data_IF_266924698064
#
_entry.id   IF_266924698064
#
_cell.length_a   1.000
_cell.length_b   1.000
_cell.length_c   1.000
_cell.angle_alpha   90.00
_cell.angle_beta   90.00
_cell.angle_gamma   90.00
#
_symmetry.space_group_name_H-M   'P 1'
#
loop_
_entity.id
_entity.type
_entity.pdbx_description
1 polymer ?
#
# COMPACT_ATOMS: atom_id res chain seq x y z
N UNK A 1 -16.18 21.49 -18.09
CA UNK A 1 -14.78 21.97 -17.60
C UNK A 1 -13.47 20.37 -17.55
N UNK A 2 -13.07 20.68 -17.93
CA UNK A 2 -11.87 19.27 -18.71
C UNK A 2 -11.26 18.73 -17.84
N UNK A 3 -11.12 19.57 -16.69
CA UNK A 3 -10.66 19.52 -15.62
C UNK A 3 -11.20 18.65 -14.26
N UNK A 4 -12.50 19.08 -14.21
CA UNK A 4 -13.53 18.69 -13.14
C UNK A 4 -13.82 17.37 -13.41
N UNK A 5 -13.63 17.17 -14.98
CA UNK A 5 -13.88 15.83 -15.27
C UNK A 5 -12.47 15.07 -15.47
N UNK A 6 -11.83 14.72 -15.54
CA UNK A 6 -10.42 14.13 -15.09
C UNK A 6 -10.33 13.75 -14.02
N UNK A 7 -10.65 14.39 -12.56
CA UNK A 7 -10.26 14.14 -11.00
C UNK A 7 -12.26 13.64 -10.65
N UNK A 8 -13.42 13.26 -11.40
CA UNK A 8 -14.41 12.54 -10.82
C UNK A 8 -14.95 11.83 -11.80
N UNK A 9 -14.86 11.51 -12.81
CA UNK A 9 -14.77 10.43 -14.05
C UNK A 9 -14.38 9.32 -14.27
N UNK A 10 -14.10 8.88 -14.05
CA UNK A 10 -13.25 7.25 -14.53
C UNK A 10 -12.94 7.69 -15.55
N UNK A 11 -11.43 7.27 -15.73
CA UNK A 11 -10.34 7.20 -16.75
C UNK A 11 -10.87 6.81 -17.93
N UNK A 12 -10.25 7.21 -18.97
CA UNK A 12 -10.48 6.79 -19.86
C UNK A 12 -9.72 5.04 -20.12
N UNK A 13 -10.75 4.30 -21.07
CA UNK A 13 -9.88 2.84 -21.04
C UNK A 13 -8.93 2.68 -21.59
N UNK A 14 -8.60 3.20 -22.45
CA UNK A 14 -7.00 3.49 -23.17
C UNK A 14 -5.89 4.02 -22.28
N UNK A 15 -6.48 4.70 -21.11
CA UNK A 15 -5.38 5.11 -19.91
C UNK A 15 -5.28 3.99 -18.91
N UNK A 16 -6.05 3.18 -18.81
CA UNK A 16 -6.11 2.24 -17.76
C UNK A 16 -5.28 1.04 -17.84
N UNK A 17 -4.14 0.86 -16.83
CA UNK A 17 -2.79 0.15 -16.98
C UNK A 17 -3.85 -1.44 -17.56
N UNK A 18 -2.77 -2.50 -18.39
CA UNK A 18 -3.31 -3.52 -18.61
C UNK A 18 -3.71 -4.61 -17.74
N UNK A 19 -4.92 -4.77 -17.24
CA UNK A 19 -5.26 -6.25 -16.40
C UNK A 19 -3.43 -6.98 -16.08
N UNK A 20 -3.06 -6.74 -15.20
CA UNK A 20 -1.92 -8.14 -15.39
C UNK A 20 -2.57 -9.22 -14.76
N UNK A 21 -2.00 -10.50 -15.46
CA UNK A 21 -2.36 -11.90 -15.50
C UNK A 21 -1.47 -12.70 -15.11
N UNK A 22 -1.79 -12.64 -13.32
CA UNK A 22 -0.86 -13.38 -12.63
C UNK A 22 -0.45 -14.98 -12.89
N UNK A 23 -1.53 -15.88 -13.84
CA UNK A 23 -1.82 -17.26 -14.18
C UNK A 23 -0.04 -18.13 -13.85
N UNK A 24 0.80 -17.15 -15.01
CA UNK A 24 2.33 -17.72 -15.02
C UNK A 24 2.80 -17.76 -13.25
N UNK A 25 2.68 -17.16 -12.98
CA UNK A 25 3.22 -17.20 -11.83
C UNK A 25 3.08 -18.07 -10.40
N UNK A 26 1.38 -17.74 -10.28
CA UNK A 26 0.72 -18.80 -9.27
C UNK A 26 1.19 -20.30 -9.90
N UNK A 27 1.54 -21.12 -11.21
CA UNK A 27 1.83 -22.18 -11.72
C UNK A 27 3.30 -22.31 -11.15
N UNK A 28 4.13 -21.64 -11.03
CA UNK A 28 5.83 -21.34 -10.97
C UNK A 28 5.43 -21.57 -9.21
N UNK A 29 4.66 -20.90 -8.81
CA UNK A 29 5.24 -20.94 -6.76
C UNK A 29 4.44 -22.31 -6.68
N UNK A 30 3.28 -23.22 -7.23
CA UNK A 30 2.98 -23.87 -6.83
C UNK A 30 4.11 -25.10 -6.97
N UNK A 31 4.49 -24.94 -8.12
CA UNK A 31 5.54 -25.92 -8.89
C UNK A 31 6.58 -25.75 -7.72
N UNK A 32 7.01 -24.81 -7.13
CA UNK A 32 7.80 -24.85 -6.39
C UNK A 32 7.45 -25.48 -4.51
N UNK A 33 6.41 -25.18 -4.29
CA UNK A 33 5.86 -25.68 -2.96
C UNK A 33 5.94 -27.32 -3.20
N UNK A 34 6.03 -27.85 -4.18
CA UNK A 34 5.27 -29.08 -4.84
C UNK A 34 6.60 -29.55 -4.31
N UNK A 35 7.78 -28.99 -4.95
CA UNK A 35 9.16 -29.85 -5.22
C UNK A 35 10.10 -29.49 -4.20
N UNK A 36 10.09 -28.30 -3.46
CA UNK A 36 11.19 -28.02 -2.84
C UNK A 36 10.74 -27.23 -1.49
N UNK A 37 9.77 -26.07 -1.17
CA UNK A 37 9.38 -25.39 0.32
C UNK A 37 8.76 -25.96 1.26
N UNK A 38 8.08 -27.05 0.03
CA UNK A 38 6.06 -27.31 1.20
C UNK A 38 5.81 -26.43 1.70
N UNK A 39 5.60 -25.29 1.12
CA UNK A 39 4.62 -24.05 1.25
C UNK A 39 4.08 -23.18 -0.42
N UNK A 40 3.08 -23.34 -0.33
CA UNK A 40 1.94 -22.58 -1.29
C UNK A 40 1.45 -21.48 -0.90
N UNK A 41 2.44 -20.11 -1.43
CA UNK A 41 2.01 -18.87 -1.70
C UNK A 41 1.57 -18.36 -2.91
N UNK A 42 1.29 -19.56 -3.67
CA UNK A 42 0.43 -19.05 -4.63
C UNK A 42 -1.08 -18.26 -4.89
N UNK A 43 -1.31 -18.03 -3.70
CA UNK A 43 -2.15 -17.16 -3.43
C UNK A 43 -1.97 -15.82 -2.84
N UNK A 44 -0.77 -15.40 -2.96
CA UNK A 44 -0.28 -14.62 -2.10
C UNK A 44 -0.56 -14.14 -0.68
N UNK A 45 0.37 -13.47 -0.19
CA UNK A 45 0.11 -12.80 1.34
C UNK A 45 -0.60 -12.04 1.16
N UNK A 46 -2.13 -11.98 1.08
CA UNK A 46 -2.96 -10.86 1.40
C UNK A 46 -2.66 -9.52 2.43
N UNK A 47 -2.87 -8.47 2.05
CA UNK A 47 -2.96 -7.61 2.90
C UNK A 47 -4.03 -7.32 3.71
N UNK A 48 -4.21 -7.53 5.65
CA UNK A 48 -5.11 -7.54 6.25
C UNK A 48 -5.23 -6.02 6.48
N UNK A 49 -6.86 -6.04 7.06
CA UNK A 49 -6.96 -4.83 7.65
C UNK A 49 -6.21 -3.59 8.84
N UNK A 50 -5.43 -5.09 9.63
CA UNK A 50 -4.42 -4.64 10.61
C UNK A 50 -2.95 -4.08 9.91
N UNK A 51 -2.84 -5.03 8.64
CA UNK A 51 -1.44 -3.86 8.13
C UNK A 51 -1.96 -2.58 7.34
N UNK A 52 -2.94 -2.58 6.68
CA UNK A 52 -3.31 -1.21 6.03
C UNK A 52 -3.70 -0.07 7.59
N UNK A 53 -3.98 -0.99 8.56
CA UNK A 53 -4.14 0.06 9.92
C UNK A 53 -2.20 0.79 10.62
N UNK A 54 -1.89 -0.07 10.19
CA UNK A 54 -0.20 0.34 10.48
C UNK A 54 0.97 1.07 9.41
N UNK A 55 0.23 0.91 8.09
CA UNK A 55 0.78 1.83 6.80
C UNK A 55 -0.10 3.39 6.89
N UNK A 56 -1.15 3.50 7.60
CA UNK A 56 -2.13 4.59 7.82
C UNK A 56 -0.76 4.78 9.15
N UNK A 57 -0.85 4.57 9.89
CA UNK A 57 -0.31 5.37 11.05
C UNK A 57 1.04 5.41 10.89
N UNK A 58 1.79 4.65 10.01
CA UNK A 58 3.42 5.06 9.53
C UNK A 58 2.81 6.41 8.67
N UNK A 59 1.91 6.98 8.09
CA UNK A 59 1.86 7.80 7.13
C UNK A 59 1.58 8.97 7.93
N UNK A 60 1.19 8.90 9.03
CA UNK A 60 0.52 9.92 10.64
C UNK A 60 1.92 10.19 10.71
N UNK A 61 2.48 9.23 11.11
CA UNK A 61 3.90 9.51 11.85
C UNK A 61 4.83 10.07 11.32
N UNK A 62 5.26 9.88 10.29
CA UNK A 62 6.05 10.85 9.38
C UNK A 62 5.29 12.16 8.57
N UNK A 63 4.25 12.49 9.46
CA UNK A 63 3.46 13.70 9.04
C UNK A 63 3.13 13.80 7.41
N UNK A 64 2.84 12.80 6.58
CA UNK A 64 2.10 13.23 5.81
C UNK A 64 0.96 12.77 5.28
N UNK A 65 0.36 12.59 6.32
CA UNK A 65 -1.10 12.44 7.04
C UNK A 65 -1.43 13.13 8.48
N UNK A 66 -2.97 13.98 8.05
CA UNK A 66 -2.81 14.18 9.72
C UNK A 66 -3.95 13.07 10.30
N UNK A 67 -3.51 13.20 11.73
CA UNK A 67 -4.16 12.12 12.58
C UNK A 67 -5.52 12.17 12.62
N UNK A 68 -6.08 10.63 12.10
CA UNK A 68 -7.68 10.84 12.21
C UNK A 68 -8.35 11.30 13.58
N UNK A 69 -9.39 11.96 13.46
CA UNK A 69 -9.91 13.04 14.82
C UNK A 69 -11.36 12.17 14.98
N UNK A 70 -11.73 11.54 14.15
CA UNK A 70 -13.03 10.66 13.82
C UNK A 70 -13.39 9.56 14.64
N UNK A 71 -14.97 9.20 14.78
CA UNK A 71 -15.12 7.83 15.50
C UNK A 71 -14.29 6.70 14.89
N UNK A 72 -13.94 5.90 15.55
CA UNK A 72 -13.58 3.97 15.07
C UNK A 72 -12.21 3.46 15.49
N UNK A 73 -11.83 2.70 15.26
CA UNK A 73 -10.79 1.74 16.00
C UNK A 73 -9.61 2.54 15.45
N UNK A 74 -8.89 2.46 16.78
CA UNK A 74 -7.31 3.00 16.83
C UNK A 74 -6.57 2.61 15.95
N UNK A 75 -5.65 3.80 14.80
CA UNK A 75 -5.05 3.31 14.42
C UNK A 75 -4.19 2.01 15.27
N UNK A 76 -3.46 0.71 14.90
CA UNK A 76 -2.36 -0.01 15.30
C UNK A 76 -0.98 0.89 15.62
N UNK A 77 -0.08 0.28 16.94
CA UNK A 77 1.02 0.94 17.02
C UNK A 77 1.62 0.22 16.34
N UNK A 78 3.09 1.03 16.01
CA UNK A 78 3.96 0.55 14.88
C UNK A 78 5.36 1.04 15.94
N UNK A 79 6.46 0.43 15.71
CA UNK A 79 7.45 0.80 15.90
C UNK A 79 8.41 2.00 15.19
N UNK A 80 8.85 3.30 16.26
CA UNK A 80 9.17 4.46 16.21
C UNK A 80 10.45 4.40 15.25
N UNK A 81 11.22 3.49 15.29
CA UNK A 81 12.55 3.31 14.52
C UNK A 81 12.15 2.89 13.19
N UNK A 82 10.70 2.74 12.72
CA UNK A 82 10.40 2.74 11.38
C UNK A 82 10.62 4.16 10.92
N UNK A 83 9.29 4.96 11.55
CA UNK A 83 9.23 6.31 10.98
C UNK A 83 10.35 6.94 10.81
N UNK A 84 11.25 6.91 12.37
CA UNK A 84 12.55 7.67 12.31
C UNK A 84 13.62 6.99 11.32
N UNK A 85 13.65 5.79 10.76
CA UNK A 85 14.35 5.69 9.81
C UNK A 85 13.71 6.10 8.46
N UNK A 86 13.19 6.34 8.18
CA UNK A 86 12.78 7.12 6.99
C UNK A 86 12.60 8.66 7.11
N UNK A 87 13.06 9.61 8.59
CA UNK A 87 13.50 10.72 8.48
C UNK A 87 14.96 10.80 8.32
N UNK A 88 15.83 9.49 8.57
CA UNK A 88 17.12 9.92 7.72
C UNK A 88 17.40 9.89 6.42
N UNK A 89 16.49 9.73 6.04
CA UNK A 89 16.59 9.46 4.09
C UNK A 89 16.10 10.86 3.42
N UNK A 90 15.80 11.82 4.31
CA UNK A 90 15.64 12.89 3.57
C UNK A 90 14.06 12.86 3.02
N UNK A 91 13.33 11.83 2.51
CA UNK A 91 12.18 11.55 1.39
C UNK A 91 10.91 11.19 2.07
N UNK A 92 10.53 12.12 1.89
CA UNK A 92 8.81 12.09 1.96
C UNK A 92 8.11 12.97 3.02
N UNK A 93 8.26 14.36 3.08
CA UNK A 93 7.25 15.66 3.81
C UNK A 93 6.60 15.82 2.20
N UNK A 94 5.61 16.03 1.85
CA UNK A 94 5.15 16.46 0.56
C UNK A 94 5.74 18.13 0.63
N UNK A 95 6.67 18.66 0.08
CA UNK A 95 7.47 19.76 -0.14
C UNK A 95 6.37 20.70 -0.31
N UNK A 96 5.92 21.93 0.69
CA UNK A 96 5.15 22.62 0.94
C UNK A 96 4.87 23.35 2.65
N UNK A 97 5.47 24.71 2.38
CA UNK A 97 5.29 25.95 2.66
C UNK A 97 5.48 26.01 4.49
N UNK A 98 6.36 26.68 5.26
CA UNK A 98 6.27 27.92 5.86
C UNK A 98 6.42 27.19 7.04
#
# INVERSE_FOLDING_TARGET
MPLFHIATANLPSTTHAPKLDNRNAMAVLRDDADRWIDNDDSAGDGISREDIGRYLRYLVEIKFMAAPTGRGRKLPEIDTSIAEAQAQWGVGGRGGAS
#
